data_IF_572773892393
#
_entry.id   IF_572773892393
#
_cell.length_a   1.000
_cell.length_b   1.000
_cell.length_c   1.000
_cell.angle_alpha   90.00
_cell.angle_beta   90.00
_cell.angle_gamma   90.00
#
_symmetry.space_group_name_H-M   'P 1'
#
loop_
_entity.id
_entity.type
_entity.pdbx_description
1 polymer ?
#
# COMPACT_ATOMS: atom_id res chain seq x y z
N UNK A 1 20.18 6.87 4.10
CA UNK A 1 19.15 5.55 3.94
C UNK A 1 17.93 5.45 3.70
N UNK A 2 17.26 4.55 3.04
CA UNK A 2 16.23 4.39 2.67
C UNK A 2 15.04 4.27 3.88
N UNK A 3 14.50 5.11 4.24
CA UNK A 3 13.82 5.56 5.57
C UNK A 3 12.65 4.32 5.12
N UNK A 4 11.55 4.21 6.25
CA UNK A 4 10.38 3.32 6.31
C UNK A 4 9.33 4.04 5.18
N UNK A 5 8.82 3.38 4.83
CA UNK A 5 8.11 4.24 3.27
C UNK A 5 6.63 4.75 4.89
N UNK A 6 6.72 5.93 4.25
CA UNK A 6 5.77 7.04 5.25
C UNK A 6 4.53 6.33 4.92
N UNK A 7 4.00 6.29 3.51
CA UNK A 7 2.80 6.10 3.44
C UNK A 7 1.93 4.41 4.23
N UNK A 8 3.08 3.44 3.95
CA UNK A 8 2.51 2.27 4.52
C UNK A 8 3.33 1.59 6.35
N UNK A 9 3.83 2.94 6.72
CA UNK A 9 4.76 2.96 7.94
C UNK A 9 5.35 1.69 7.87
N UNK A 10 6.14 1.27 6.69
CA UNK A 10 7.28 0.46 6.78
C UNK A 10 6.68 -0.98 6.15
N UNK A 11 5.21 -1.11 6.43
CA UNK A 11 4.34 -2.76 6.02
C UNK A 11 4.45 -2.93 4.65
N UNK A 12 4.69 -2.34 3.97
CA UNK A 12 4.89 -2.39 2.07
C UNK A 12 3.12 -2.44 1.47
N UNK A 13 2.01 -2.77 2.89
CA UNK A 13 0.85 -3.03 2.39
C UNK A 13 -0.06 -1.50 1.88
N UNK A 14 -1.06 -1.73 1.33
CA UNK A 14 -1.96 -0.72 1.14
C UNK A 14 -2.15 0.02 2.69
N UNK A 15 -2.71 0.93 2.22
CA UNK A 15 -2.73 1.74 3.60
C UNK A 15 -4.37 1.74 3.65
N UNK A 16 -5.10 1.78 2.86
CA UNK A 16 -6.70 1.98 2.75
C UNK A 16 -7.10 0.77 3.34
N UNK A 17 -6.50 -0.37 2.29
CA UNK A 17 -7.60 -1.47 2.46
C UNK A 17 -6.16 -2.72 3.30
N UNK A 18 -5.59 -2.30 4.00
CA UNK A 18 -4.59 -3.24 4.40
C UNK A 18 -3.87 -4.17 4.50
N UNK A 19 -3.60 -4.00 2.98
CA UNK A 19 -3.30 -5.40 2.14
C UNK A 19 -4.47 -6.52 1.49
N UNK A 20 -5.71 -6.37 2.33
CA UNK A 20 -6.79 -7.17 1.91
C UNK A 20 -7.39 -6.99 -0.11
N UNK A 21 -6.77 -6.00 -0.13
CA UNK A 21 -7.23 -5.98 -1.47
C UNK A 21 -8.41 -4.94 -1.88
N UNK A 22 -8.94 -4.35 -1.06
CA UNK A 22 -10.56 -5.09 -1.42
C UNK A 22 -10.79 -3.51 -0.49
N UNK A 23 -12.12 -2.68 -1.02
CA UNK A 23 -12.63 -1.51 -0.24
C UNK A 23 -13.83 -2.11 1.03
N UNK A 24 -14.02 -1.57 2.16
CA UNK A 24 -14.83 -2.01 3.41
C UNK A 24 -16.26 -1.95 2.68
N UNK A 25 -16.80 -2.78 1.97
CA UNK A 25 -17.90 -2.55 1.42
C UNK A 25 -18.31 -2.77 -0.06
N UNK A 26 -17.23 -2.65 -0.92
CA UNK A 26 -17.26 -2.65 -2.80
C UNK A 26 -16.91 -4.17 -3.47
N UNK A 27 -17.90 -4.80 -4.25
CA UNK A 27 -17.52 -5.82 -4.97
C UNK A 27 -16.27 -5.56 -6.11
N UNK A 28 -15.61 -4.50 -5.89
CA UNK A 28 -14.32 -3.12 -6.71
C UNK A 28 -13.49 -3.74 -5.75
N UNK A 29 -12.18 -4.49 -6.30
CA UNK A 29 -10.80 -3.64 -5.68
C UNK A 29 -10.95 -2.96 -4.76
N UNK A 30 -9.89 -2.79 -3.88
CA UNK A 30 -9.43 -1.59 -3.25
C UNK A 30 -9.06 -0.39 -4.19
N UNK A 31 -9.52 1.18 -4.05
CA UNK A 31 -9.09 2.01 -5.15
C UNK A 31 -7.45 2.44 -5.35
N UNK A 32 -7.25 2.48 -4.25
CA UNK A 32 -5.49 2.93 -4.15
C UNK A 32 -5.00 2.01 -4.75
N UNK A 33 -5.30 0.39 -4.42
CA UNK A 33 -3.89 -0.33 -4.67
C UNK A 33 -4.46 -1.31 -5.98
N UNK A 34 -5.67 -0.94 -6.32
CA UNK A 34 -6.63 -1.38 -7.16
C UNK A 34 -6.41 -3.19 -7.23
N UNK A 35 -6.41 -3.93 -5.71
CA UNK A 35 -6.62 -5.32 -5.54
C UNK A 35 -4.62 -5.51 -5.69
N UNK A 36 -3.79 -5.09 -6.22
CA UNK A 36 -2.34 -5.14 -5.89
C UNK A 36 -2.06 -5.53 -4.45
N UNK A 37 -2.96 -5.26 -3.46
CA UNK A 37 -2.69 -5.32 -1.74
C UNK A 37 -0.71 -4.78 -1.67
N UNK A 38 -0.50 -3.68 -2.75
CA UNK A 38 1.20 -3.48 -2.28
C UNK A 38 0.50 -1.54 -1.76
N UNK A 39 1.65 -1.12 -1.24
CA UNK A 39 1.42 0.40 -0.61
C UNK A 39 2.20 0.99 -2.42
N UNK A 40 0.86 2.05 -2.89
CA UNK A 40 1.36 2.20 -4.18
C UNK A 40 2.83 3.72 -4.58
N UNK A 41 3.15 3.92 -3.28
CA UNK A 41 3.99 4.44 -2.74
C UNK A 41 5.65 3.95 -2.98
N UNK A 42 5.30 2.67 -2.05
CA UNK A 42 6.89 1.89 -1.95
C UNK A 42 6.74 0.55 -3.23
N UNK A 43 5.43 0.57 -3.61
CA UNK A 43 5.45 -0.89 -4.33
C UNK A 43 5.56 -2.20 -3.89
N UNK A 44 5.18 -2.06 -2.28
CA UNK A 44 5.55 -3.06 -1.69
C UNK A 44 6.64 -3.20 -0.71
N UNK A 45 7.72 -2.45 -0.83
CA UNK A 45 9.06 -2.38 -0.47
C UNK A 45 9.36 -2.18 1.00
N UNK A 46 8.11 -1.81 0.85
CA UNK A 46 7.94 -0.85 2.81
C UNK A 46 8.84 0.33 3.09
N UNK A 47 9.60 0.43 1.95
CA UNK A 47 10.66 1.77 1.88
C UNK A 47 10.83 2.71 1.24
N UNK A 48 10.52 4.04 1.28
CA UNK A 48 10.30 5.26 0.51
C UNK A 48 11.48 4.89 -0.63
N UNK A 49 11.23 4.92 -1.87
CA UNK A 49 11.53 4.65 -2.74
C UNK A 49 12.42 5.85 -3.16
N UNK A 50 11.79 7.39 -2.60
CA UNK A 50 12.09 8.44 -2.54
C UNK A 50 13.35 9.16 -2.38
N UNK A 51 14.31 9.13 -3.26
CA UNK A 51 15.77 10.41 -3.22
C UNK A 51 14.50 11.47 -3.58
#
# INVERSE_FOLDING_TARGET
>A
MAGKCSMCRGSGRCYLCGGTGKNNGGTGGCVICRGTRKCNVCYGTGRDTGL
#
